data_IF_846421690373
#
_entry.id   IF_846421690373
#
_cell.length_a   1.000
_cell.length_b   1.000
_cell.length_c   1.000
_cell.angle_alpha   90.00
_cell.angle_beta   90.00
_cell.angle_gamma   90.00
#
_symmetry.space_group_name_H-M   'P 1'
#
loop_
_entity.id
_entity.type
_entity.pdbx_description
1 polymer ?
#
# COMPACT_ATOMS: atom_id res chain seq x y z
N UNK A 1 -38.28 -27.03 -4.46
CA UNK A 1 -36.89 -25.85 -5.46
C UNK A 1 -35.71 -25.53 -4.45
N UNK A 2 -34.96 -26.05 -4.40
CA UNK A 2 -34.06 -25.70 -3.42
C UNK A 2 -33.24 -24.79 -4.06
N UNK A 3 -33.42 -23.43 -2.92
CA UNK A 3 -32.89 -21.87 -3.46
C UNK A 3 -31.00 -22.10 -3.50
N UNK A 4 -30.69 -22.00 -4.30
CA UNK A 4 -28.74 -22.09 -4.38
C UNK A 4 -28.73 -20.75 -3.50
N UNK A 5 -28.02 -21.07 -2.47
CA UNK A 5 -28.13 -19.71 -1.74
C UNK A 5 -26.46 -19.63 -2.18
N UNK A 6 -26.66 -19.09 -3.43
CA UNK A 6 -24.88 -17.75 -3.70
C UNK A 6 -24.55 -18.01 -2.63
N UNK A 7 -22.81 -17.61 -1.93
CA UNK A 7 -22.31 -17.56 -0.72
C UNK A 7 -21.88 -15.82 -1.48
N UNK A 8 -22.43 -15.10 -0.14
CA UNK A 8 -21.96 -13.58 -0.68
C UNK A 8 -21.20 -13.39 -0.76
N UNK A 9 -20.60 -12.48 -2.24
CA UNK A 9 -19.40 -11.75 -2.29
C UNK A 9 -18.84 -11.61 -1.44
N UNK A 10 -17.61 -12.23 -1.11
CA UNK A 10 -16.48 -11.85 0.17
C UNK A 10 -16.08 -9.80 0.38
N UNK A 11 -16.75 -9.50 1.71
CA UNK A 11 -16.38 -8.15 2.17
C UNK A 11 -14.91 -8.04 2.83
N UNK A 12 -13.59 -7.27 2.44
CA UNK A 12 -12.91 -7.43 2.95
C UNK A 12 -12.44 -5.93 3.21
N UNK A 13 -11.89 -5.35 3.67
CA UNK A 13 -11.67 -4.15 4.68
C UNK A 13 -10.09 -3.51 4.23
N UNK A 14 -9.41 -2.53 4.20
CA UNK A 14 -8.26 -2.07 4.26
C UNK A 14 -8.75 -0.56 5.96
N UNK A 15 -7.99 -1.49 6.46
CA UNK A 15 -8.40 -0.84 7.87
C UNK A 15 -6.73 0.35 8.16
N UNK A 16 -6.31 0.18 7.52
CA UNK A 16 -5.17 1.47 7.42
C UNK A 16 -5.45 2.06 6.35
N UNK A 17 -4.74 3.75 6.10
CA UNK A 17 -4.36 4.27 5.22
C UNK A 17 -3.08 4.30 4.86
N UNK A 18 -1.88 3.34 4.81
CA UNK A 18 -0.89 2.89 4.80
C UNK A 18 -0.10 2.17 4.23
N UNK A 19 0.29 2.31 3.09
CA UNK A 19 1.14 1.11 2.47
C UNK A 19 2.12 0.11 2.77
N UNK A 20 1.59 -0.75 3.13
CA UNK A 20 2.06 -1.90 3.86
C UNK A 20 4.06 -2.35 3.77
N UNK A 21 4.10 -2.28 2.59
CA UNK A 21 5.73 -2.22 2.36
C UNK A 21 6.92 -1.22 2.66
N UNK A 22 6.38 0.18 2.07
CA UNK A 22 6.90 1.42 2.22
C UNK A 22 6.27 2.33 3.39
N UNK A 23 5.56 1.83 4.26
CA UNK A 23 5.26 1.73 5.59
C UNK A 23 4.52 3.50 5.25
N UNK A 24 4.49 4.36 4.66
CA UNK A 24 4.26 5.52 4.07
C UNK A 24 2.36 5.76 4.17
N UNK A 25 2.20 6.61 4.34
CA UNK A 25 0.38 6.98 5.01
C UNK A 25 0.00 7.06 3.08
N UNK A 26 -1.35 6.75 2.95
CA UNK A 26 -2.13 6.87 1.49
C UNK A 26 -3.13 8.23 1.16
N UNK A 27 -2.52 8.65 0.34
CA UNK A 27 -3.68 9.35 -0.23
C UNK A 27 -4.29 9.31 -0.94
N UNK A 28 -5.67 10.54 -0.81
CA UNK A 28 -6.82 9.88 -1.93
C UNK A 28 -6.19 9.96 -3.40
N UNK A 29 -6.63 8.34 -3.90
CA UNK A 29 -6.68 8.93 -5.82
C UNK A 29 -5.24 8.32 -6.17
N UNK A 30 -4.31 8.03 -4.99
CA UNK A 30 -3.01 7.07 -4.90
C UNK A 30 -3.45 5.31 -5.43
N UNK A 31 -2.52 5.00 -6.41
CA UNK A 31 -2.81 3.75 -7.41
C UNK A 31 -2.07 2.56 -6.07
N UNK A 32 -3.32 1.91 -5.76
CA UNK A 32 -2.90 0.71 -4.67
C UNK A 32 -3.45 -0.60 -5.04
N UNK A 33 -2.94 -2.17 -4.75
CA UNK A 33 -3.18 -3.33 -4.82
C UNK A 33 -3.35 -3.80 -3.06
N UNK A 34 -4.06 -5.12 -3.32
CA UNK A 34 -4.90 -5.33 -1.75
C UNK A 34 -4.15 -6.94 -1.83
N UNK A 35 -3.92 -7.17 -0.45
CA UNK A 35 -2.97 -8.37 -0.27
C UNK A 35 -4.50 -9.13 0.11
N UNK A 36 -4.91 -10.11 -0.19
CA UNK A 36 -5.69 -11.09 0.01
C UNK A 36 -5.84 -11.98 0.91
N UNK A 37 -4.55 -12.34 0.87
CA UNK A 37 -3.26 -13.67 1.63
C UNK A 37 -3.11 -14.50 0.43
N UNK A 38 -3.51 -15.69 0.85
CA UNK A 38 -3.41 -17.52 0.07
C UNK A 38 -4.51 -17.35 -1.68
N UNK A 39 -5.33 -16.17 -1.17
CA UNK A 39 -6.26 -15.70 -2.58
C UNK A 39 -5.41 -15.06 -3.37
N UNK A 40 -4.43 -14.23 -3.13
CA UNK A 40 -3.39 -13.72 -4.01
C UNK A 40 -3.74 -12.03 -3.98
N UNK A 41 -3.71 -11.19 -4.71
CA UNK A 41 -3.11 -9.87 -4.69
C UNK A 41 -4.65 -9.29 -5.77
N UNK A 42 -5.28 -8.60 -5.41
CA UNK A 42 -6.57 -7.88 -6.03
C UNK A 42 -5.95 -6.94 -7.35
N UNK A 43 -6.68 -6.44 -8.57
CA UNK A 43 -6.28 -5.75 -9.54
C UNK A 43 -6.14 -4.40 -8.78
N UNK A 44 -4.76 -3.33 -9.80
CA UNK A 44 -5.07 -2.40 -9.46
C UNK A 44 -6.16 -1.20 -9.12
N UNK A 45 -6.41 -0.36 -7.96
CA UNK A 45 -7.20 0.81 -7.29
C UNK A 45 -6.96 1.42 -7.04
N UNK A 46 -7.65 3.10 -7.27
CA UNK A 46 -6.93 4.31 -6.50
C UNK A 46 -7.44 4.26 -5.63
N UNK A 47 -6.91 4.30 -3.88
CA UNK A 47 -7.25 4.64 -2.63
C UNK A 47 -8.25 6.01 -2.35
N UNK A 48 -9.18 5.26 -2.01
CA UNK A 48 -10.48 6.59 -1.37
C UNK A 48 -10.84 5.94 -0.40
N UNK A 49 -10.60 6.99 0.58
CA UNK A 49 -11.38 7.06 2.25
C UNK A 49 -12.86 6.81 1.95
N UNK A 50 -13.14 5.33 2.84
CA UNK A 50 -14.41 5.41 3.06
C UNK A 50 -15.50 5.16 1.91
N UNK A 51 -14.59 4.77 1.00
CA UNK A 51 -15.65 3.79 -0.56
C UNK A 51 -15.30 2.43 -0.64
N UNK A 52 -15.65 1.85 -1.35
CA UNK A 52 -15.57 0.53 -1.84
C UNK A 52 -15.63 0.15 -3.22
N UNK A 53 -14.35 -0.62 -3.59
CA UNK A 53 -13.75 -1.19 -4.61
C UNK A 53 -14.50 -2.63 -4.77
N UNK A 54 -15.08 -2.89 -6.30
CA UNK A 54 -15.10 -4.54 -6.68
C UNK A 54 -14.72 -4.76 -7.59
N UNK A 55 -13.72 -5.63 -7.14
CA UNK A 55 -12.57 -6.29 -7.95
C UNK A 55 -13.39 -7.41 -8.86
N UNK A 56 -13.80 -7.49 -9.99
CA UNK A 56 -14.58 -8.11 -10.57
C UNK A 56 -13.62 -9.28 -11.17
N UNK A 57 -12.33 -9.70 -11.23
CA UNK A 57 -11.62 -10.81 -11.39
C UNK A 57 -11.64 -11.38 -10.62
N UNK A 58 -11.54 -11.14 -9.23
CA UNK A 58 -12.05 -12.21 -7.84
C UNK A 58 -12.82 -12.31 -7.17
N UNK A 59 -14.35 -11.56 -8.29
CA UNK A 59 -15.42 -11.48 -7.27
C UNK A 59 -15.72 -11.51 -5.62
N UNK A 60 -14.90 -9.53 -5.51
CA UNK A 60 -15.09 -9.40 -3.97
C UNK A 60 -14.84 -8.24 -4.02
N UNK A 61 -15.05 -7.69 -2.76
CA UNK A 61 -15.41 -6.40 -2.06
C UNK A 61 -14.73 -5.93 -1.29
N UNK A 62 -13.65 -4.71 -1.07
CA UNK A 62 -13.16 -4.10 -0.60
C UNK A 62 -12.97 -2.39 -0.30
N UNK A 63 -13.69 -3.20 0.88
CA UNK A 63 -13.66 -1.57 1.65
C UNK A 63 -13.04 -0.95 2.54
N UNK A 64 -12.71 0.49 2.35
CA UNK A 64 -11.65 1.20 2.56
C UNK A 64 -12.10 2.10 3.75
N UNK A 65 -12.60 1.54 4.98
CA UNK A 65 -13.12 2.32 6.22
C UNK A 65 -12.52 2.60 7.39
N UNK A 66 -10.89 2.09 6.88
CA UNK A 66 -10.25 2.50 8.01
C UNK A 66 -10.75 2.61 9.46
N UNK A 67 -11.68 1.77 10.02
CA UNK A 67 -12.44 1.64 11.34
C UNK A 67 -11.33 -0.07 11.70
N UNK A 68 -11.30 0.10 13.35
CA UNK A 68 -11.01 -1.45 13.58
C UNK A 68 -11.93 -2.17 13.53
N UNK A 69 -12.79 -2.01 13.94
CA UNK A 69 -13.99 -2.76 13.96
C UNK A 69 -15.21 -2.31 12.52
N UNK A 70 -15.45 -3.45 12.12
CA UNK A 70 -16.79 -2.95 10.37
C UNK A 70 -17.43 -4.06 11.19
N UNK A 71 -18.55 -4.30 10.49
CA UNK A 71 -20.13 -5.64 10.85
C UNK A 71 -20.27 -5.62 9.92
N UNK A 72 -19.58 -5.26 8.91
CA UNK A 72 -19.86 -6.04 7.30
C UNK A 72 -18.55 -6.96 6.75
N UNK A 73 -17.62 -6.56 7.87
CA UNK A 73 -15.94 -7.11 7.17
C UNK A 73 -15.94 -8.82 7.14
N UNK A 74 -15.48 -9.58 6.59
CA UNK A 74 -15.37 -10.72 6.38
C UNK A 74 -13.76 -11.16 7.18
N UNK A 75 -12.83 -9.97 6.17
CA UNK A 75 -11.60 -9.74 6.79
C UNK A 75 -11.42 -8.36 6.85
N UNK A 76 -10.17 -8.53 7.67
CA UNK A 76 -9.29 -7.19 7.48
C UNK A 76 -8.11 -7.85 6.42
N UNK A 77 -7.48 -6.80 5.55
CA UNK A 77 -6.33 -6.88 4.98
C UNK A 77 -5.55 -5.59 4.68
N UNK A 78 -3.95 -6.21 3.93
CA UNK A 78 -3.41 -5.31 4.10
C UNK A 78 -3.33 -4.28 2.49
N UNK A 79 -2.78 -3.41 2.27
CA UNK A 79 -2.74 -2.66 0.64
C UNK A 79 -1.17 -2.31 0.85
N UNK A 80 -0.88 -2.40 -0.83
CA UNK A 80 0.50 -1.68 -0.75
C UNK A 80 -0.01 -0.57 -2.06
N UNK A 81 1.11 0.38 -1.96
CA UNK A 81 1.32 1.16 -3.51
C UNK A 81 1.45 0.02 -4.86
N UNK A 82 0.93 0.36 -5.61
CA UNK A 82 1.13 -0.68 -6.79
C UNK A 82 2.56 -0.69 -7.03
N UNK A 83 3.40 0.90 -7.27
CA UNK A 83 4.73 0.82 -7.44
C UNK A 83 5.63 -0.06 -6.38
N UNK A 84 5.21 -0.09 -5.23
CA UNK A 84 6.16 -0.75 -3.92
C UNK A 84 5.98 -2.36 -4.19
N UNK A 85 4.60 -2.70 -4.72
CA UNK A 85 4.41 -3.90 -4.93
C UNK A 85 5.27 -4.66 -6.25
N UNK A 86 5.01 -3.60 -7.10
CA UNK A 86 5.78 -3.98 -8.81
C UNK A 86 7.62 -4.09 -8.24
N UNK A 87 7.93 -3.26 -7.62
CA UNK A 87 9.21 -2.79 -7.70
C UNK A 87 10.02 -3.09 -6.48
N UNK A 88 9.04 -4.50 -5.79
CA UNK A 88 9.53 -5.09 -4.30
C UNK A 88 10.79 -6.19 -4.79
N UNK A 89 11.79 -5.91 -4.07
CA UNK A 89 13.02 -6.50 -4.02
C UNK A 89 12.87 -8.03 -3.36
N UNK A 90 11.83 -7.85 -2.91
CA UNK A 90 11.34 -9.11 -1.80
C UNK A 90 10.04 -10.28 -1.71
N UNK A 91 9.74 -11.76 -1.79
CA UNK A 91 8.78 -12.50 -1.44
C UNK A 91 8.10 -11.62 -0.52
N UNK A 92 6.13 -11.18 -0.70
CA UNK A 92 5.75 -10.82 0.71
C UNK A 92 5.57 -12.44 1.37
N UNK A 93 6.16 -12.22 2.43
CA UNK A 93 5.50 -14.07 2.79
C UNK A 93 4.23 -13.64 4.30
N UNK A 94 3.94 -14.56 4.92
CA UNK A 94 2.94 -14.43 6.00
C UNK A 94 4.07 -13.50 7.11
N UNK A 95 5.21 -13.89 7.36
CA UNK A 95 6.12 -13.90 8.25
C UNK A 95 6.50 -11.99 7.81
N UNK A 96 7.24 -11.65 6.82
CA UNK A 96 7.01 -10.99 6.55
C UNK A 96 5.76 -9.42 6.85
N UNK A 97 4.53 -9.67 6.60
CA UNK A 97 3.65 -9.38 6.93
C UNK A 97 3.19 -9.10 8.37
N UNK A 98 3.58 -10.27 8.80
CA UNK A 98 3.32 -9.56 10.56
C UNK A 98 4.95 -9.24 11.03
N UNK A 99 5.70 -8.87 10.58
CA UNK A 99 7.03 -8.26 10.90
C UNK A 99 6.77 -6.65 10.66
N UNK A 100 5.75 -6.23 9.50
CA UNK A 100 5.31 -5.18 8.90
C UNK A 100 4.45 -4.44 9.87
N UNK A 101 3.75 -5.36 10.93
CA UNK A 101 2.43 -5.09 11.82
C UNK A 101 2.89 -3.75 12.66
N UNK A 102 2.91 -2.97 12.69
CA UNK A 102 2.39 -1.46 13.59
C UNK A 102 1.54 -1.95 14.77
N UNK A 103 1.90 -2.40 16.05
CA UNK A 103 1.04 -1.91 16.89
C UNK A 103 0.66 -0.41 17.57
N UNK A 104 1.24 0.05 16.84
CA UNK A 104 1.23 2.05 17.09
C UNK A 104 1.24 2.40 15.48
N UNK A 105 1.12 3.38 15.33
CA UNK A 105 1.27 4.03 14.12
C UNK A 105 2.49 4.88 14.74
N UNK A 106 3.75 5.63 13.42
CA UNK A 106 4.98 5.93 14.39
C UNK A 106 4.16 7.43 14.06
N UNK A 107 4.62 8.02 15.07
CA UNK A 107 5.13 9.83 15.13
C UNK A 107 5.00 10.32 13.85
N UNK A 108 4.53 11.56 13.90
CA UNK A 108 4.66 12.19 12.69
C UNK A 108 5.87 12.56 12.56
N UNK A 109 6.78 13.11 13.18
CA UNK A 109 8.21 13.73 13.16
C UNK A 109 9.02 12.26 12.79
N UNK A 110 8.67 11.23 13.22
CA UNK A 110 9.63 9.38 12.92
C UNK A 110 9.35 9.70 11.17
N UNK A 111 8.08 10.18 10.22
CA UNK A 111 7.47 9.46 9.51
C UNK A 111 8.48 11.16 8.54
N UNK A 112 8.49 12.16 9.21
CA UNK A 112 8.45 12.94 8.35
C UNK A 112 10.22 13.25 8.35
N UNK A 113 11.04 12.30 9.27
CA UNK A 113 12.47 12.26 9.61
C UNK A 113 12.85 11.20 8.35
N UNK A 114 12.18 10.07 8.42
CA UNK A 114 12.29 9.07 7.22
C UNK A 114 12.15 9.36 6.18
N UNK A 115 11.07 10.66 5.47
CA UNK A 115 11.14 10.88 4.38
C UNK A 115 12.14 11.70 3.89
N UNK A 116 12.79 12.74 5.04
CA UNK A 116 14.21 13.24 4.98
C UNK A 116 15.12 12.32 4.01
N UNK A 117 15.30 11.36 5.39
CA UNK A 117 16.54 10.37 5.25
C UNK A 117 16.32 9.77 3.69
N UNK A 118 15.38 9.40 3.41
CA UNK A 118 15.19 9.08 2.04
C UNK A 118 15.24 9.31 0.86
N UNK A 119 15.02 10.74 1.30
CA UNK A 119 15.27 12.16 -0.34
C UNK A 119 16.55 11.86 -0.43
N UNK A 120 17.10 12.04 0.68
CA UNK A 120 18.42 12.45 1.28
C UNK A 120 19.24 11.30 0.36
N UNK A 121 19.48 9.78 0.98
CA UNK A 121 20.09 8.96 0.38
C UNK A 121 19.83 8.99 -1.32
N UNK A 122 18.57 9.06 -1.62
CA UNK A 122 18.26 9.20 -3.11
C UNK A 122 18.97 10.20 -4.01
N UNK A 123 18.89 11.40 -3.32
CA UNK A 123 19.76 12.30 -3.99
C UNK A 123 21.24 11.89 -4.21
N UNK A 124 21.36 11.69 -3.41
CA UNK A 124 22.88 10.47 -3.03
C UNK A 124 23.39 9.94 -3.86
N UNK A 125 22.55 9.53 -3.98
CA UNK A 125 22.74 7.52 -5.48
C UNK A 125 22.65 8.19 -6.56
N UNK A 126 21.56 9.03 -6.71
CA UNK A 126 21.61 9.80 -7.89
C UNK A 126 22.46 10.26 -8.40
N UNK A 127 23.34 11.02 -7.59
CA UNK A 127 24.66 12.12 -8.06
C UNK A 127 25.59 10.77 -8.18
N UNK A 128 25.72 10.04 -7.48
CA UNK A 128 26.57 8.47 -7.46
C UNK A 128 27.03 8.13 -9.09
N UNK A 129 25.20 7.59 -9.53
CA UNK A 129 25.50 6.66 -10.79
C UNK A 129 25.65 7.22 -11.76
N UNK A 130 26.00 8.54 -11.89
CA UNK A 130 26.37 9.66 -13.08
C UNK A 130 25.14 8.99 -13.95
N UNK A 131 23.81 9.19 -13.99
CA UNK A 131 23.50 9.34 -14.63
C UNK A 131 22.89 10.08 -15.63
N UNK A 132 22.34 10.31 -17.14
CA UNK A 132 22.06 11.48 -17.58
C UNK A 132 21.35 12.31 -17.22
N UNK A 133 21.02 13.56 -17.00
CA UNK A 133 22.32 14.38 -16.93
C UNK A 133 23.49 14.24 -15.83
N UNK A 134 24.82 14.14 -16.77
CA UNK A 134 26.11 13.61 -16.23
C UNK A 134 26.24 14.57 -14.89
N UNK A 135 25.67 15.56 -14.68
CA UNK A 135 25.92 16.86 -13.68
C UNK A 135 24.93 17.91 -13.51
N UNK A 136 24.25 17.61 -12.59
CA UNK A 136 22.61 18.42 -11.70
C UNK A 136 23.56 19.44 -11.03
N UNK A 137 23.09 20.43 -10.66
CA UNK A 137 23.56 21.17 -9.23
C UNK A 137 22.48 20.65 -8.33
N UNK A 138 22.35 20.31 -6.89
CA UNK A 138 22.23 19.50 -5.85
C UNK A 138 20.94 20.12 -5.82
N UNK A 139 20.41 21.26 -6.01
CA UNK A 139 19.21 21.42 -5.83
C UNK A 139 18.12 20.95 -6.73
N UNK A 140 18.76 20.42 -8.10
CA UNK A 140 18.03 19.87 -9.11
C UNK A 140 17.89 18.47 -8.61
N UNK A 141 19.08 17.88 -7.79
CA UNK A 141 18.88 16.55 -7.79
C UNK A 141 17.98 16.19 -6.45
N UNK A 142 17.85 17.38 -5.79
CA UNK A 142 16.96 17.32 -4.23
C UNK A 142 15.27 17.63 -4.78
N UNK A 143 15.17 17.86 -6.01
CA UNK A 143 13.83 18.25 -6.77
C UNK A 143 13.63 17.00 -7.57
N UNK A 144 14.45 15.87 -7.87
CA UNK A 144 13.91 15.15 -8.78
C UNK A 144 13.62 13.32 -7.77
N UNK A 145 14.15 13.46 -6.20
CA UNK A 145 14.13 13.18 -5.04
C UNK A 145 13.04 12.97 -4.12
#
# INVERSE_FOLDING_TARGET
MADAVYPSTPYYCITQARCRLCQFLLEDGEPIVADIGDEGVSCEFSFHRRTTFYDDELDIKLHMCLADECRSRTKAIVCFHTSCHEFRFYAITPEFRAATRYAFPPPLTEEHRRTQYIRQALTYKLQQAKLWPRELPTELWAMVA
#
